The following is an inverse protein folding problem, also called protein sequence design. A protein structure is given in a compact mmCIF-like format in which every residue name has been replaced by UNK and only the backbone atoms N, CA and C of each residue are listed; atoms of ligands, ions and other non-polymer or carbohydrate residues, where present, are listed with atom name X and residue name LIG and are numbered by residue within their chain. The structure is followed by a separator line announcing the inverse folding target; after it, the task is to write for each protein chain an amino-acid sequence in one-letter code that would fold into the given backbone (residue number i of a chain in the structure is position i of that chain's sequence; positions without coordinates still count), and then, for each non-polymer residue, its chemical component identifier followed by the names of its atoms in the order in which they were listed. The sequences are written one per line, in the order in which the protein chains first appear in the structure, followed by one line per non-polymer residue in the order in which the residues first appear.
data_IF_427686555830
#
_entry.id   IF_427686555830
#
_cell.length_a   1.000
_cell.length_b   1.000
_cell.length_c   1.000
_cell.angle_alpha   90.00
_cell.angle_beta   90.00
_cell.angle_gamma   90.00
#
_symmetry.space_group_name_H-M   'P 1'
#
loop_
_entity.id
_entity.type
_entity.pdbx_description
1 polymer ?
#
# COMPACT_ATOMS: atom_id res chain seq x y z
N UNK A 1 -14.53 15.73 7.59
CA UNK A 1 -13.07 15.42 8.16
C UNK A 1 -13.82 14.53 9.16
N UNK A 2 -13.06 13.22 9.63
CA UNK A 2 -13.55 12.41 11.01
C UNK A 2 -14.20 13.52 11.69
N UNK A 3 -15.25 13.05 12.91
CA UNK A 3 -15.46 13.26 13.88
C UNK A 3 -14.27 13.06 15.09
N UNK A 4 -14.44 13.78 16.43
CA UNK A 4 -13.68 13.22 17.34
C UNK A 4 -13.18 12.19 17.95
N UNK A 5 -14.48 11.58 18.46
CA UNK A 5 -14.78 10.11 18.71
C UNK A 5 -13.62 8.78 17.62
N UNK A 6 -14.25 9.14 16.35
CA UNK A 6 -13.63 8.78 15.27
C UNK A 6 -12.23 8.73 15.05
N UNK A 7 -11.88 10.12 15.18
CA UNK A 7 -10.23 10.47 15.46
C UNK A 7 -9.47 9.85 16.70
N UNK A 8 -9.82 9.76 17.60
CA UNK A 8 -9.23 9.30 18.42
C UNK A 8 -9.38 7.54 18.65
N UNK A 9 -10.38 7.16 18.46
CA UNK A 9 -10.18 5.38 18.39
C UNK A 9 -9.00 4.95 17.20
N UNK A 10 -8.61 5.64 16.00
CA UNK A 10 -8.05 5.13 15.48
C UNK A 10 -6.40 5.82 15.90
N UNK A 11 -6.38 7.14 16.48
CA UNK A 11 -5.05 7.28 17.42
C UNK A 11 -4.68 6.12 18.16
N UNK A 12 -5.42 5.73 19.22
CA UNK A 12 -5.94 4.32 19.98
C UNK A 12 -5.44 3.37 19.18
N UNK A 13 -5.57 3.02 18.16
CA UNK A 13 -5.11 1.74 17.11
C UNK A 13 -3.99 2.10 16.47
N UNK A 14 -3.42 3.01 16.31
CA UNK A 14 -1.96 3.24 16.16
C UNK A 14 -0.88 3.03 17.06
N UNK A 15 -1.32 3.34 18.22
CA UNK A 15 -0.47 3.21 19.68
C UNK A 15 -0.27 1.99 19.77
N UNK A 16 -1.70 0.95 19.69
CA UNK A 16 -1.94 0.06 19.96
C UNK A 16 -0.98 -1.03 18.82
N UNK A 17 -0.75 -0.67 17.78
CA UNK A 17 -0.10 -0.85 16.39
C UNK A 17 1.70 -0.78 16.94
N UNK A 18 2.16 0.38 17.25
CA UNK A 18 3.41 0.35 17.82
C UNK A 18 4.02 -0.60 18.69
N UNK A 19 2.95 -0.85 19.47
CA UNK A 19 3.08 -1.95 20.11
C UNK A 19 3.25 -3.21 19.89
N UNK A 20 2.61 -3.59 19.09
CA UNK A 20 2.52 -5.04 18.46
C UNK A 20 4.17 -4.52 17.36
N UNK A 21 4.85 -3.34 16.60
CA UNK A 21 6.17 -3.31 15.98
C UNK A 21 7.21 -3.27 16.98
N UNK A 22 6.95 -2.98 18.26
CA UNK A 22 7.93 -2.67 19.39
C UNK A 22 8.24 -4.17 19.40
N UNK A 23 7.25 -4.95 19.60
CA UNK A 23 7.36 -6.68 19.71
C UNK A 23 7.82 -7.62 18.88
N UNK A 24 7.98 -6.62 17.24
CA UNK A 24 8.13 -7.05 16.42
C UNK A 24 7.07 -8.27 15.77
N UNK A 25 6.02 -8.38 16.64
CA UNK A 25 4.60 -9.00 15.90
C UNK A 25 4.30 -8.80 14.50
N UNK A 26 4.12 -7.26 14.47
CA UNK A 26 3.35 -6.72 13.12
C UNK A 26 4.69 -5.56 12.53
N UNK A 27 4.89 -5.53 11.30
CA UNK A 27 5.47 -4.24 10.35
C UNK A 27 4.48 -3.32 9.79
N UNK A 28 3.19 -3.62 9.29
CA UNK A 28 2.44 -3.17 8.22
C UNK A 28 0.76 -3.44 8.91
N UNK A 29 -0.02 -2.44 7.92
CA UNK A 29 -1.37 -2.47 8.21
C UNK A 29 -2.10 -3.58 7.38
N UNK A 30 -1.12 -4.82 7.17
CA UNK A 30 -2.06 -6.19 7.01
C UNK A 30 -2.32 -7.18 8.38
N UNK A 31 -2.84 -6.43 9.09
CA UNK A 31 -2.88 -7.52 10.86
C UNK A 31 -3.19 -8.54 10.61
N UNK A 32 -3.63 -9.33 10.10
CA UNK A 32 -4.49 -10.62 9.87
C UNK A 32 -2.85 -11.41 9.68
N UNK A 33 -2.38 -11.28 8.29
CA UNK A 33 -1.09 -11.61 7.71
C UNK A 33 -0.10 -11.31 8.88
N UNK A 34 0.05 -10.24 8.93
CA UNK A 34 1.88 -10.15 10.08
C UNK A 34 1.64 -10.95 11.17
N UNK A 35 -0.22 -11.10 11.97
CA UNK A 35 -0.17 -12.13 12.91
C UNK A 35 -0.33 -13.50 12.60
N UNK A 36 -0.65 -14.05 11.32
CA UNK A 36 -0.13 -15.44 11.17
C UNK A 36 0.88 -15.41 10.92
N UNK A 37 1.69 -14.31 10.03
CA UNK A 37 3.22 -14.60 10.07
C UNK A 37 3.86 -14.68 11.47
N UNK A 38 3.84 -13.87 12.69
CA UNK A 38 4.16 -14.43 13.58
C UNK A 38 4.17 -15.64 14.32
N UNK A 39 2.89 -16.42 14.68
CA UNK A 39 2.44 -17.44 15.11
C UNK A 39 2.84 -18.74 14.19
N UNK A 40 2.93 -18.48 13.42
CA UNK A 40 3.86 -19.77 12.01
C UNK A 40 4.91 -19.45 12.63
N UNK A 41 5.56 -18.26 12.81
CA UNK A 41 7.12 -18.36 13.05
C UNK A 41 7.76 -19.06 14.41
N UNK A 42 7.07 -18.82 15.41
CA UNK A 42 6.91 -18.78 16.50
C UNK A 42 6.65 -20.76 17.12
N UNK A 43 5.47 -20.93 16.21
CA UNK A 43 5.23 -22.29 16.26
C UNK A 43 6.07 -23.31 15.31
N UNK A 44 6.62 -23.35 14.49
CA UNK A 44 7.58 -23.84 13.52
C UNK A 44 9.36 -23.32 13.59
N UNK A 45 9.17 -22.26 14.44
CA UNK A 45 11.09 -21.95 14.32
C UNK A 45 11.32 -21.53 13.43
N UNK A 46 10.81 -20.81 12.51
CA UNK A 46 10.77 -20.12 11.33
C UNK A 46 11.28 -18.79 11.41
N UNK A 47 12.21 -17.65 10.80
CA UNK A 47 12.86 -16.76 10.57
C UNK A 47 12.09 -16.26 9.45
N UNK A 48 11.52 -15.13 9.52
CA UNK A 48 10.84 -14.02 8.36
C UNK A 48 12.06 -13.34 7.62
N UNK A 49 11.49 -13.07 6.55
CA UNK A 49 12.53 -12.36 5.37
C UNK A 49 11.57 -10.97 6.01
N UNK A 50 13.28 -9.85 6.38
CA UNK A 50 13.41 -8.80 6.56
C UNK A 50 12.48 -7.78 5.52
N UNK A 51 12.50 -8.28 4.08
CA UNK A 51 12.05 -7.24 3.18
C UNK A 51 10.56 -8.70 2.15
N UNK A 52 9.82 -7.84 1.08
CA UNK A 52 8.95 -8.74 0.90
C UNK A 52 9.52 -9.81 0.03
N UNK A 53 10.05 -11.01 -0.19
CA UNK A 53 9.97 -12.03 -0.87
C UNK A 53 8.98 -12.28 -1.87
N UNK A 54 8.76 -12.60 -3.04
CA UNK A 54 8.17 -13.47 -4.37
C UNK A 54 7.71 -14.70 -3.82
N UNK A 55 6.44 -14.57 -3.40
CA UNK A 55 6.10 -16.31 -3.28
C UNK A 55 6.72 -16.80 -1.87
N UNK A 56 7.17 -15.96 -1.02
CA UNK A 56 7.86 -16.93 0.58
C UNK A 56 7.81 -15.30 1.26
N UNK A 57 7.80 -16.19 2.86
CA UNK A 57 7.48 -15.30 3.66
C UNK A 57 8.49 -15.13 4.47
N UNK A 58 8.77 -16.80 5.14
CA UNK A 58 9.56 -17.25 6.11
C UNK A 58 10.66 -18.26 5.75
N UNK A 59 11.98 -18.64 6.33
CA UNK A 59 12.33 -19.88 5.89
C UNK A 59 12.37 -20.34 7.41
N UNK A 60 13.37 -21.52 7.35
CA UNK A 60 13.92 -23.06 8.81
C UNK A 60 15.13 -22.77 8.46
N UNK A 61 15.44 -23.43 9.43
CA UNK A 61 17.47 -23.58 9.88
C UNK A 61 17.60 -24.55 8.62
N UNK A 62 17.04 -25.04 7.50
CA UNK A 62 17.90 -25.73 6.40
C UNK A 62 17.10 -25.02 5.33
N UNK A 63 16.81 -23.96 5.41
CA UNK A 63 16.51 -22.70 4.42
C UNK A 63 15.51 -22.62 3.41
N UNK A 64 14.63 -23.99 3.76
CA UNK A 64 13.31 -24.20 2.91
C UNK A 64 12.54 -22.82 3.25
N UNK A 65 11.67 -22.70 2.49
CA UNK A 65 10.49 -21.72 2.12
C UNK A 65 9.37 -21.73 2.54
N UNK A 66 8.93 -21.02 3.42
CA UNK A 66 7.30 -21.41 3.67
C UNK A 66 6.42 -19.88 3.26
N UNK A 67 5.91 -20.46 2.44
CA UNK A 67 4.71 -19.13 2.08
C UNK A 67 3.57 -19.30 3.42
N UNK A 68 3.03 -18.12 4.20
CA UNK A 68 2.09 -18.24 4.50
C UNK A 68 1.07 -17.65 4.67
N UNK A 69 -0.13 -18.03 4.93
CA UNK A 69 -1.65 -17.74 4.21
C UNK A 69 -2.10 -17.46 5.59
N UNK A 70 -2.94 -16.52 6.05
CA UNK A 70 -3.69 -16.53 7.53
C UNK A 70 -5.15 -16.08 6.72
N UNK A 71 -6.27 -16.23 7.74
CA UNK A 71 -7.59 -16.52 7.76
C UNK A 71 -7.89 -16.40 9.01
N UNK A 72 -8.76 -14.99 9.29
CA UNK A 72 -9.81 -14.83 10.93
C UNK A 72 -10.71 -15.89 10.57
N UNK A 73 -11.03 -17.03 11.17
CA UNK A 73 -12.60 -18.35 11.04
C UNK A 73 -12.99 -17.13 11.83
N UNK A 74 -14.66 -16.97 11.59
CA UNK A 74 -15.84 -16.90 12.10
C UNK A 74 -16.50 -18.18 12.41
N UNK A 75 -17.43 -18.24 13.45
CA UNK A 75 -18.04 -19.35 13.60
C UNK A 75 -19.13 -20.42 12.80
N UNK A 76 -19.69 -19.04 11.82
CA UNK A 76 -20.34 -19.32 10.66
C UNK A 76 -19.67 -19.69 9.15
N UNK A 77 -18.35 -19.86 8.97
CA UNK A 77 -17.62 -20.19 8.26
C UNK A 77 -17.95 -21.53 7.57
N UNK A 78 -18.16 -21.85 6.22
CA UNK A 78 -17.83 -22.55 5.57
C UNK A 78 -16.69 -22.94 4.78
N UNK A 79 -15.89 -22.11 4.24
CA UNK A 79 -14.70 -22.59 3.40
C UNK A 79 -14.36 -21.53 2.59
N UNK A 80 -12.83 -21.59 2.47
CA UNK A 80 -11.98 -20.24 1.51
C UNK A 80 -11.21 -20.91 0.98
N UNK A 81 -10.79 -20.04 -0.35
CA UNK A 81 -9.89 -20.89 -1.15
C UNK A 81 -8.57 -19.72 -1.31
N UNK A 82 -7.85 -20.28 -1.58
CA UNK A 82 -6.36 -19.44 -1.54
C UNK A 82 -6.02 -19.89 -2.94
N UNK A 83 -5.63 -18.74 -3.89
CA UNK A 83 -5.37 -18.97 -5.18
C UNK A 83 -4.35 -17.95 -5.77
N UNK A 84 -3.47 -18.67 -7.22
CA UNK A 84 -2.82 -17.73 -7.26
C UNK A 84 -1.54 -18.30 -6.82
N UNK A 85 -1.47 -19.44 -6.15
CA UNK A 85 -0.18 -19.76 -5.65
C UNK A 85 1.24 -20.12 -6.99
N UNK A 86 1.98 -19.85 -6.37
CA UNK A 86 3.19 -20.19 -7.24
C UNK A 86 3.99 -21.03 -6.68
N UNK A 87 3.59 -22.67 -6.76
CA UNK A 87 4.57 -23.44 -6.03
C UNK A 87 5.94 -23.39 -6.18
N UNK A 88 6.81 -22.74 -7.15
CA UNK A 88 8.37 -22.79 -7.64
C UNK A 88 9.03 -22.12 -6.44
N UNK A 89 8.38 -21.15 -5.63
CA UNK A 89 8.50 -20.22 -4.75
C UNK A 89 8.82 -20.35 -3.46
N UNK A 90 8.32 -21.44 -3.04
CA UNK A 90 7.66 -21.68 -1.60
C UNK A 90 8.32 -23.58 -1.67
N UNK A 91 8.75 -24.38 -0.45
CA UNK A 91 9.00 -25.94 -0.67
C UNK A 91 7.49 -25.72 0.69
N UNK A 92 7.16 -24.85 1.15
CA UNK A 92 5.88 -25.70 2.23
C UNK A 92 4.66 -24.34 2.13
N UNK A 93 3.56 -24.96 1.68
CA UNK A 93 2.42 -23.47 2.14
C UNK A 93 2.29 -23.98 3.86
N UNK A 94 2.11 -22.83 4.24
CA UNK A 94 1.65 -22.68 6.30
C UNK A 94 0.27 -21.65 5.62
N UNK A 95 -1.32 -22.54 6.47
CA UNK A 95 -2.31 -22.26 6.32
C UNK A 95 -2.41 -21.77 7.88
N UNK A 96 -2.72 -20.55 8.61
CA UNK A 96 -3.03 -19.73 10.04
C UNK A 96 -4.07 -19.44 10.08
N UNK A 97 -5.53 -20.52 11.09
CA UNK A 97 -6.26 -19.77 11.21
C UNK A 97 -6.08 -19.13 12.51
N UNK A 98 -7.08 -18.07 12.66
CA UNK A 98 -6.76 -17.15 14.13
C UNK A 98 -8.69 -17.17 14.32
N UNK A 99 -9.33 -16.50 15.23
CA UNK A 99 -9.98 -16.53 15.66
C UNK A 99 -10.01 -15.10 15.66
N UNK A 100 -11.56 -14.38 15.80
CA UNK A 100 -11.66 -13.00 16.04
C UNK A 100 -11.35 -11.90 16.61
N UNK A 101 -10.57 -12.89 17.90
CA UNK A 101 -9.48 -12.01 18.66
C UNK A 101 -7.83 -11.79 18.15
N UNK A 102 -8.21 -12.24 16.82
CA UNK A 102 -6.43 -12.68 16.43
C UNK A 102 -5.50 -13.73 17.56
N UNK A 103 -6.26 -14.82 18.54
CA UNK A 103 -5.78 -16.04 18.64
C UNK A 103 -5.45 -17.17 18.14
N UNK A 104 -4.41 -17.87 18.03
CA UNK A 104 -4.27 -19.08 16.82
C UNK A 104 -5.52 -19.84 17.42
N UNK A 105 -5.49 -20.65 16.41
CA UNK A 105 -7.00 -21.54 16.43
C UNK A 105 -6.08 -22.93 15.48
N UNK A 106 -5.56 -22.82 14.75
CA UNK A 106 -4.70 -24.13 14.11
C UNK A 106 -3.93 -23.30 12.87
N UNK A 107 -3.02 -24.65 12.89
CA UNK A 107 -1.92 -24.16 11.85
C UNK A 107 -1.98 -25.45 10.64
N UNK A 108 -1.98 -25.30 9.56
CA UNK A 108 -1.90 -26.16 8.51
C UNK A 108 -1.02 -26.73 7.72
N UNK A 109 0.14 -27.43 7.34
CA UNK A 109 1.11 -27.58 6.19
C UNK A 109 1.03 -28.64 5.33
N UNK A 110 1.02 -27.49 4.14
CA UNK A 110 1.24 -28.64 2.97
C UNK A 110 2.27 -28.59 2.16
N UNK A 111 3.15 -29.47 1.61
CA UNK A 111 4.33 -29.68 0.68
C UNK A 111 3.75 -28.97 -0.58
N UNK A 112 4.84 -28.31 -1.31
CA UNK A 112 4.49 -27.88 -2.81
C UNK A 112 5.07 -29.00 -3.60
N UNK A 113 3.73 -28.71 -4.08
CA UNK A 113 3.82 -29.78 -5.52
C UNK A 113 3.46 -28.76 -6.69
N UNK A 114 3.68 -28.86 -8.29
CA UNK A 114 3.69 -28.33 -9.49
C UNK A 114 1.97 -27.92 -9.31
N UNK A 115 1.27 -28.42 -8.86
CA UNK A 115 0.13 -28.40 -9.09
C UNK A 115 -0.92 -27.89 -7.92
N UNK A 116 -0.44 -27.02 -6.87
CA UNK A 116 -0.95 -26.31 -5.91
C UNK A 116 -0.80 -24.62 -6.13
N UNK A 117 -1.69 -24.75 -6.62
CA UNK A 117 -1.69 -23.62 -7.58
C UNK A 117 -3.03 -22.42 -6.81
N UNK A 118 -3.90 -23.11 -6.17
CA UNK A 118 -5.33 -23.63 -5.74
C UNK A 118 -5.42 -23.94 -4.53
N UNK A 119 -5.61 -23.50 -3.07
CA UNK A 119 -6.39 -24.65 -2.19
C UNK A 119 -7.68 -24.45 -1.36
N UNK A 120 -8.60 -25.28 -1.19
CA UNK A 120 -9.70 -24.66 -0.20
C UNK A 120 -9.75 -25.56 0.76
N UNK A 121 -9.80 -24.88 1.72
CA UNK A 121 -9.96 -25.55 2.88
C UNK A 121 -11.04 -25.42 3.48
N UNK A 122 -12.40 -26.16 4.02
CA UNK A 122 -13.67 -26.62 4.04
C UNK A 122 -13.65 -26.69 5.66
N UNK A 123 -14.72 -26.33 6.62
CA UNK A 123 -14.40 -26.83 8.24
C UNK A 123 -14.61 -28.06 8.26
N UNK A 124 -15.61 -28.80 7.33
CA UNK A 124 -15.87 -30.10 7.19
C UNK A 124 -14.48 -31.14 6.85
N UNK A 125 -13.41 -30.62 6.05
CA UNK A 125 -12.23 -30.99 5.52
C UNK A 125 -11.46 -31.99 6.69
N UNK A 126 -11.20 -33.15 6.27
CA UNK A 126 -10.24 -33.78 6.72
C UNK A 126 -9.00 -33.45 6.25
N UNK A 127 -7.99 -32.95 7.32
CA UNK A 127 -6.54 -32.30 7.14
C UNK A 127 -5.63 -32.79 8.87
N UNK A 128 -6.16 -33.99 9.05
CA UNK A 128 -5.29 -34.25 10.03
C UNK A 128 -3.91 -34.41 10.12
N UNK A 129 -3.89 -35.08 8.96
CA UNK A 129 -2.45 -35.42 8.69
C UNK A 129 -1.07 -33.71 8.02
N UNK A 130 -2.11 -32.93 7.97
CA UNK A 130 -1.69 -31.00 7.53
C UNK A 130 -1.48 -30.40 8.77
N UNK A 131 -2.47 -30.71 9.59
CA UNK A 131 -2.55 -30.37 10.72
C UNK A 131 -1.06 -30.41 11.92
N UNK A 132 -1.01 -29.11 12.59
CA UNK A 132 0.31 -29.35 13.51
C UNK A 132 -0.45 -29.13 14.60
N UNK A 133 0.37 -30.26 15.33
CA UNK A 133 0.03 -29.84 16.88
C UNK A 133 0.86 -28.35 17.33
N UNK A 134 -0.35 -27.59 18.26
CA UNK A 134 -0.05 -26.44 18.69
C UNK A 134 -0.28 -26.87 20.29
N UNK A 135 -0.44 -27.66 20.54
CA UNK A 135 -1.12 -27.91 22.34
C UNK A 135 -0.18 -27.73 23.06
N UNK A 136 1.31 -27.97 22.97
CA UNK A 136 2.09 -27.31 23.95
C UNK A 136 2.87 -25.89 23.62
N UNK A 137 1.62 -24.77 22.18
CA UNK A 137 2.86 -23.50 22.49
C UNK A 137 1.88 -22.66 23.19
N UNK A 138 2.66 -21.57 23.57
CA UNK A 138 1.96 -20.80 24.35
C UNK A 138 3.11 -19.60 24.11
N UNK A 139 2.09 -18.46 24.03
CA UNK A 139 2.57 -17.30 23.64
C UNK A 139 3.23 -16.62 25.03
N UNK A 140 4.39 -15.87 24.81
CA UNK A 140 4.46 -15.01 25.95
C UNK A 140 3.85 -14.08 26.49
N UNK A 141 3.61 -13.68 27.82
CA UNK A 141 2.19 -13.37 28.52
C UNK A 141 2.25 -11.68 27.72
N UNK A 142 3.55 -11.03 27.70
CA UNK A 142 3.93 -9.58 26.86
C UNK A 142 2.95 -9.44 25.63
N UNK A 143 3.40 -10.57 24.33
CA UNK A 143 2.53 -10.57 23.28
C UNK A 143 1.18 -10.72 23.17
N UNK A 144 0.74 -11.41 24.49
CA UNK A 144 -0.81 -11.86 24.91
C UNK A 144 -1.65 -10.42 24.78
N UNK A 145 -0.83 -9.96 25.95
CA UNK A 145 -1.46 -8.66 26.25
C UNK A 145 -1.40 -7.81 25.13
N UNK A 146 -0.30 -7.37 24.34
CA UNK A 146 -0.02 -6.39 23.16
C UNK A 146 -1.24 -7.12 22.36
N UNK A 147 -1.51 -8.18 22.03
CA UNK A 147 -2.55 -8.76 20.79
C UNK A 147 -4.06 -8.34 21.14
N UNK A 148 -4.37 -8.74 22.63
CA UNK A 148 -5.77 -8.45 23.14
C UNK A 148 -5.84 -7.00 23.06
N UNK A 149 -4.82 -6.05 23.40
CA UNK A 149 -5.20 -4.86 23.60
C UNK A 149 -5.20 -4.09 22.12
N UNK A 150 -4.75 -4.40 21.19
CA UNK A 150 -4.46 -4.04 19.89
C UNK A 150 -6.17 -4.81 19.37
N UNK A 151 -6.89 -5.83 19.70
CA UNK A 151 -7.84 -6.24 19.19
C UNK A 151 -9.06 -5.41 19.88
N UNK A 152 -8.86 -5.35 21.22
CA UNK A 152 -9.98 -4.31 21.83
C UNK A 152 -10.09 -2.70 21.25
N UNK A 153 -9.04 -2.45 20.35
CA UNK A 153 -9.23 -0.83 20.12
C UNK A 153 -9.67 -1.44 18.53
N UNK A 154 -9.17 -2.12 17.91
CA UNK A 154 -9.63 -2.60 16.47
C UNK A 154 -11.19 -3.43 16.25
N UNK A 155 -11.99 -4.28 17.35
CA UNK A 155 -13.20 -4.07 17.08
C UNK A 155 -14.01 -3.11 17.70
N UNK A 156 -13.61 -1.64 18.26
CA UNK A 156 -14.20 -0.81 18.82
C UNK A 156 -13.82 0.32 17.17
N UNK A 157 -13.29 -0.09 16.65
CA UNK A 157 -12.69 0.72 15.08
C UNK A 157 -14.03 0.17 14.44
N UNK A 158 -13.80 -1.60 14.31
CA UNK A 158 -14.73 -1.97 13.39
C UNK A 158 -16.20 -1.89 13.75
N UNK A 159 -16.83 -1.30 15.13
CA UNK A 159 -17.86 -1.62 15.85
C UNK A 159 -18.90 -0.21 15.67
N UNK A 160 -17.55 0.56 15.12
CA UNK A 160 -18.59 2.07 14.55
C UNK A 160 -19.40 1.92 13.48
N UNK A 161 -19.36 0.71 12.64
CA UNK A 161 -20.34 0.51 11.79
C UNK A 161 -20.21 1.44 10.16
N UNK A 162 -18.52 1.73 10.08
CA UNK A 162 -18.45 2.37 9.09
C UNK A 162 -17.09 1.78 8.84
N UNK A 163 -16.74 0.22 9.10
CA UNK A 163 -15.52 -0.54 8.78
C UNK A 163 -16.28 -1.58 8.46
N UNK A 164 -16.57 -2.52 7.57
CA UNK A 164 -17.23 -3.82 7.38
C UNK A 164 -16.24 -4.81 7.47
N UNK A 165 -14.94 -4.42 6.97
CA UNK A 165 -14.06 -5.88 7.15
C UNK A 165 -12.62 -4.91 7.18
N UNK A 166 -11.33 -6.04 7.30
CA UNK A 166 -9.85 -6.04 7.12
C UNK A 166 -9.08 -4.94 6.45
N UNK A 167 -9.62 -3.92 6.08
CA UNK A 167 -9.19 -2.30 5.16
C UNK A 167 -9.44 -0.77 5.81
N UNK A 168 -9.29 -1.46 7.39
CA UNK A 168 -9.18 -0.07 7.77
C UNK A 168 -8.78 1.35 7.21
N UNK A 169 -7.35 0.98 6.41
CA UNK A 169 -6.72 2.25 5.77
C UNK A 169 -7.32 2.94 4.66
N UNK A 170 -8.09 1.61 3.66
CA UNK A 170 -8.38 2.05 2.51
C UNK A 170 -10.19 2.91 3.07
N UNK A 171 -10.94 2.33 3.80
CA UNK A 171 -12.35 2.53 4.31
C UNK A 171 -12.12 4.39 4.88
N UNK A 172 -11.22 4.44 5.77
CA UNK A 172 -11.07 5.68 6.80
C UNK A 172 -10.60 6.64 5.47
N UNK A 173 -10.05 6.67 4.67
CA UNK A 173 -9.55 7.56 3.35
C UNK A 173 -11.25 7.60 2.87
N UNK A 174 -11.56 6.64 2.34
CA UNK A 174 -13.23 6.68 1.47
C UNK A 174 -13.87 7.89 2.17
N UNK A 175 -14.19 7.46 3.19
CA UNK A 175 -15.16 8.04 4.33
C UNK A 175 -14.54 10.02 4.42
N UNK A 176 -13.02 10.20 4.75
CA UNK A 176 -12.71 11.74 4.48
C UNK A 176 -12.71 11.91 3.12
N UNK A 177 -12.53 11.52 2.14
CA UNK A 177 -12.52 11.82 0.65
C UNK A 177 -14.21 11.79 0.64
N UNK A 178 -15.45 11.69 0.67
CA UNK A 178 -16.91 11.44 0.16
C UNK A 178 -17.22 12.34 1.42
N UNK A 179 -16.45 12.69 2.88
CA UNK A 179 -16.88 13.86 4.04
C UNK A 179 -16.52 14.97 2.86
N UNK A 180 -15.64 15.04 2.80
CA UNK A 180 -15.01 16.23 2.02
C UNK A 180 -15.22 16.87 0.71
N UNK A 181 -15.60 16.32 -0.02
CA UNK A 181 -16.34 16.47 -1.33
C UNK A 181 -17.87 16.08 -1.48
N UNK A 182 -18.26 16.08 -0.52
CA UNK A 182 -19.79 16.03 -0.78
C UNK A 182 -20.25 14.78 -1.33
N UNK A 183 -19.71 13.83 -1.21
CA UNK A 183 -19.59 12.70 -2.23
C UNK A 183 -20.49 11.58 -1.36
N UNK A 184 -21.53 10.96 -2.45
CA UNK A 184 -21.71 9.48 -2.10
C UNK A 184 -21.36 8.31 -2.32
N UNK A 185 -21.20 7.30 -0.75
CA UNK A 185 -20.04 6.35 -1.01
C UNK A 185 -20.91 5.29 -2.23
N UNK A 186 -20.05 4.51 -2.84
CA UNK A 186 -21.35 2.96 -3.41
C UNK A 186 -21.29 2.42 -2.32
N UNK A 187 -23.22 1.48 -2.19
CA UNK A 187 -23.42 1.08 -1.65
C UNK A 187 -23.16 -0.38 -1.85
N UNK A 188 -22.62 -1.20 -2.67
CA UNK A 188 -21.90 -2.19 -2.86
C UNK A 188 -20.53 -2.31 -3.65
N UNK A 189 -19.59 -3.08 -2.94
CA UNK A 189 -18.13 -2.98 -3.45
C UNK A 189 -18.56 -3.81 -5.39
N UNK A 190 -19.84 -4.74 -5.05
CA UNK A 190 -20.46 -4.96 -6.48
C UNK A 190 -20.37 -4.35 -7.24
N UNK A 191 -20.99 -3.17 -7.08
CA UNK A 191 -21.02 -1.97 -8.80
C UNK A 191 -19.53 -1.90 -9.01
N UNK A 192 -19.29 -1.91 -9.94
CA UNK A 192 -18.30 -2.54 -11.00
C UNK A 192 -17.92 -0.85 -11.40
N UNK A 193 -16.19 -0.53 -10.85
CA UNK A 193 -16.10 0.35 -11.40
C UNK A 193 -15.76 1.80 -10.66
N UNK A 194 -16.22 2.33 -9.45
CA UNK A 194 -15.78 3.50 -9.27
C UNK A 194 -16.28 3.25 -7.40
N UNK A 195 -16.41 3.79 -6.45
CA UNK A 195 -16.45 4.01 -5.16
C UNK A 195 -16.80 4.85 -4.69
N UNK A 196 -17.12 5.99 -5.09
CA UNK A 196 -18.47 6.96 -4.42
C UNK A 196 -18.24 7.96 -5.57
N UNK A 197 -19.88 9.06 -5.90
CA UNK A 197 -20.35 9.76 -6.98
C UNK A 197 -20.86 10.99 -5.95
N UNK A 198 -20.42 11.55 -7.23
CA UNK A 198 -21.18 13.31 -6.67
C UNK A 198 -22.84 13.72 -7.12
N UNK A 199 -23.18 15.06 -6.66
CA UNK A 199 -24.43 15.21 -7.45
C UNK A 199 -25.02 15.52 -8.56
N UNK A 200 -23.34 15.38 -8.96
CA UNK A 200 -23.84 16.05 -10.68
C UNK A 200 -23.63 14.35 -11.45
N UNK A 201 -23.56 13.11 -10.77
CA UNK A 201 -23.46 12.20 -11.46
C UNK A 201 -21.75 11.44 -12.25
N UNK A 202 -20.48 12.79 -11.29
CA UNK A 202 -19.68 11.79 -11.83
C UNK A 202 -19.13 10.92 -10.52
N UNK A 203 -18.55 9.70 -11.41
CA UNK A 203 -17.97 8.79 -10.78
C UNK A 203 -16.32 9.12 -10.27
N UNK A 204 -15.79 8.40 -8.52
CA UNK A 204 -14.65 8.48 -7.89
C UNK A 204 -14.38 7.11 -7.23
N UNK A 205 -13.01 7.17 -8.38
CA UNK A 205 -12.21 5.88 -7.39
C UNK A 205 -11.32 6.46 -6.47
N UNK A 206 -11.15 6.16 -5.16
CA UNK A 206 -10.88 6.49 -3.88
C UNK A 206 -9.30 5.16 -3.54
N UNK A 207 -8.32 5.94 -3.91
CA UNK A 207 -7.29 5.09 -3.59
C UNK A 207 -6.43 5.63 -1.74
N UNK A 208 -6.30 4.84 -0.61
CA UNK A 208 -5.71 5.37 0.23
C UNK A 208 -4.56 4.46 0.61
N UNK A 209 -3.58 5.68 1.31
CA UNK A 209 -2.19 4.97 1.63
C UNK A 209 -1.80 5.74 3.29
N UNK A 210 -1.43 4.68 3.78
CA UNK A 210 -0.91 5.00 5.28
C UNK A 210 0.58 5.02 5.06
N UNK A 211 1.08 6.20 5.31
CA UNK A 211 2.58 6.89 4.73
C UNK A 211 3.20 7.04 6.23
N UNK A 212 4.14 5.95 6.22
CA UNK A 212 5.08 5.22 7.34
C UNK A 212 6.24 4.71 7.20
N UNK A 213 7.78 4.76 7.51
CA UNK A 213 8.47 3.81 7.24
C UNK A 213 8.25 2.77 8.34
N UNK A 214 8.93 1.46 8.05
CA UNK A 214 8.77 0.72 8.53
C UNK A 214 10.09 -0.87 8.09
N UNK A 215 10.16 -1.66 8.66
CA UNK A 215 11.42 -2.35 8.34
C UNK A 215 11.12 -3.38 6.99
N UNK A 216 9.90 -3.38 6.69
CA UNK A 216 9.65 -3.58 5.39
C UNK A 216 9.22 -2.54 4.55
N UNK A 217 8.60 -1.59 4.75
CA UNK A 217 8.02 -0.43 3.88
C UNK A 217 8.85 0.77 4.06
N UNK A 218 9.02 1.17 3.27
CA UNK A 218 9.50 2.59 2.85
C UNK A 218 8.13 3.63 2.64
N UNK A 219 8.15 4.63 2.85
CA UNK A 219 6.92 5.71 2.77
C UNK A 219 7.10 6.12 1.09
N UNK A 220 8.16 6.47 0.86
CA UNK A 220 8.38 6.96 -0.70
C UNK A 220 8.36 5.66 -1.38
N UNK A 221 7.83 4.53 -1.68
CA UNK A 221 7.40 3.26 -2.04
C UNK A 221 6.49 3.09 -2.41
N UNK A 222 5.89 3.74 -1.61
CA UNK A 222 4.45 3.47 -1.38
C UNK A 222 3.49 3.81 -3.17
N UNK A 223 2.81 2.36 -3.68
CA UNK A 223 1.84 2.35 -4.58
C UNK A 223 0.40 2.09 -4.49
N UNK A 224 -0.17 2.64 -5.79
CA UNK A 224 -1.21 2.36 -5.73
C UNK A 224 -1.57 1.60 -7.06
N UNK A 225 -2.73 0.63 -7.01
CA UNK A 225 -2.69 -0.57 -7.63
C UNK A 225 -3.80 -0.34 -8.43
N UNK A 226 -4.27 -1.37 -9.56
CA UNK A 226 -5.56 -1.65 -9.91
C UNK A 226 -6.06 0.00 -10.20
N UNK A 227 -5.79 0.88 -11.21
CA UNK A 227 -6.75 1.63 -11.65
C UNK A 227 -7.32 1.08 -12.92
N UNK A 228 -6.56 -0.11 -13.84
CA UNK A 228 -6.89 -0.20 -15.29
C UNK A 228 -8.38 -0.96 -15.17
N UNK A 229 -9.03 -0.73 -15.89
CA UNK A 229 -10.49 -1.45 -16.43
C UNK A 229 -11.38 -0.79 -15.38
N UNK A 230 -11.24 0.30 -14.72
CA UNK A 230 -12.18 1.15 -13.92
C UNK A 230 -13.23 2.20 -15.03
N UNK A 231 -14.35 2.41 -14.24
CA UNK A 231 -15.44 3.82 -15.21
C UNK A 231 -15.14 5.27 -14.48
N UNK A 232 -14.64 4.69 -13.55
CA UNK A 232 -14.05 6.52 -12.85
C UNK A 232 -14.06 7.55 -13.49
N UNK A 233 -14.49 9.06 -13.38
CA UNK A 233 -14.19 10.17 -14.27
C UNK A 233 -12.93 10.77 -13.15
N UNK A 234 -12.61 10.33 -12.13
CA UNK A 234 -11.64 10.93 -11.55
C UNK A 234 -10.98 9.51 -10.62
N UNK A 235 -9.82 9.94 -9.92
CA UNK A 235 -9.37 8.90 -9.16
C UNK A 235 -8.96 10.52 -8.19
N UNK A 236 -9.38 9.65 -6.58
CA UNK A 236 -8.71 10.72 -5.85
C UNK A 236 -7.73 9.80 -4.88
N UNK A 237 -6.57 10.44 -4.60
CA UNK A 237 -5.25 9.37 -3.52
C UNK A 237 -5.45 10.40 -2.71
N UNK A 238 -5.85 9.35 -1.31
CA UNK A 238 -6.08 9.99 0.15
C UNK A 238 -4.77 9.76 0.92
N UNK A 239 -3.80 10.73 1.38
CA UNK A 239 -2.96 9.99 2.09
C UNK A 239 -3.00 10.18 3.51
N UNK A 240 -3.12 9.27 4.46
CA UNK A 240 -2.77 9.06 5.57
C UNK A 240 -1.53 9.33 6.52
N UNK A 241 -1.26 10.17 8.02
CA UNK A 241 0.12 10.01 8.30
C UNK A 241 0.01 8.76 9.10
N UNK A 242 0.72 8.80 10.27
CA UNK A 242 1.07 7.70 11.03
C UNK A 242 -0.34 7.33 12.03
N UNK A 243 -0.90 8.48 12.50
CA UNK A 243 -2.07 8.74 13.12
C UNK A 243 -3.33 8.10 12.40
N UNK A 244 -3.22 8.40 11.28
CA UNK A 244 -4.79 8.03 10.29
C UNK A 244 -5.43 9.16 10.19
N UNK A 245 -4.67 10.64 10.47
CA UNK A 245 -4.84 11.93 10.19
C UNK A 245 -4.75 12.02 8.35
N UNK A 246 -5.49 12.80 8.27
CA UNK A 246 -5.85 13.02 6.24
C UNK A 246 -4.33 14.01 6.32
N UNK A 247 -3.22 13.47 5.39
CA UNK A 247 -1.75 14.12 5.22
C UNK A 247 -1.58 14.90 3.62
N UNK A 248 -2.66 14.67 2.89
CA UNK A 248 -3.18 15.24 1.69
C UNK A 248 -3.37 14.48 1.05
N UNK A 249 -4.34 15.23 0.10
CA UNK A 249 -5.48 14.86 -0.71
C UNK A 249 -5.63 15.49 -1.99
N UNK A 250 -5.32 14.37 -3.32
CA UNK A 250 -5.31 14.77 -4.51
C UNK A 250 -6.63 14.42 -5.25
N UNK A 251 -6.97 15.06 -6.78
CA UNK A 251 -7.54 14.61 -8.04
C UNK A 251 -7.06 14.48 -8.64
N UNK A 252 -7.15 13.20 -9.68
CA UNK A 252 -6.42 13.17 -10.64
C UNK A 252 -6.91 12.33 -11.96
N UNK A 253 -7.49 13.11 -13.40
CA UNK A 253 -7.41 12.35 -14.33
C UNK A 253 -7.20 10.78 -14.74
N UNK A 254 -8.28 9.89 -14.47
CA UNK A 254 -7.14 8.64 -15.21
C UNK A 254 -6.71 8.83 -16.12
N UNK A 255 -7.26 9.19 -17.55
CA UNK A 255 -6.32 8.97 -18.53
C UNK A 255 -4.79 9.56 -18.88
N UNK A 256 -4.59 10.74 -17.37
CA UNK A 256 -3.62 11.11 -17.55
C UNK A 256 -2.38 10.13 -16.71
N UNK A 257 -2.45 9.39 -16.41
CA UNK A 257 -2.25 8.63 -15.37
C UNK A 257 -1.40 7.69 -16.01
N UNK A 258 0.28 7.65 -16.35
CA UNK A 258 1.56 6.58 -16.98
C UNK A 258 1.35 5.21 -15.68
N UNK A 259 1.10 4.16 -17.01
CA UNK A 259 1.06 3.36 -15.94
C UNK A 259 -0.10 2.60 -14.81
N UNK A 260 -1.62 2.61 -15.38
CA UNK A 260 -2.28 2.60 -14.03
C UNK A 260 -2.38 1.59 -13.72
N UNK A 261 -2.10 0.36 -14.31
CA UNK A 261 -1.76 -0.68 -13.34
C UNK A 261 -1.08 -1.06 -11.84
N UNK A 262 0.12 0.05 -11.91
CA UNK A 262 0.77 -0.28 -10.46
C UNK A 262 1.35 1.30 -10.83
N UNK A 263 1.35 2.50 -9.57
CA UNK A 263 1.94 3.65 -10.24
C UNK A 263 2.78 4.13 -8.30
N UNK A 264 3.59 4.48 -8.58
CA UNK A 264 3.89 5.41 -6.69
C UNK A 264 3.48 5.90 -6.46
N UNK A 265 3.21 6.49 -5.22
CA UNK A 265 2.01 7.73 -5.04
C UNK A 265 3.19 9.11 -5.30
N UNK A 266 4.25 8.86 -5.95
CA UNK A 266 4.37 10.17 -6.50
C UNK A 266 4.10 10.99 -7.40
N UNK A 267 3.14 9.95 -8.30
CA UNK A 267 2.04 10.41 -9.08
C UNK A 267 1.77 11.62 -9.16
N UNK A 268 1.47 12.06 -7.90
CA UNK A 268 0.78 13.63 -7.50
C UNK A 268 1.17 14.75 -8.00
N UNK A 269 3.13 14.32 -8.07
CA UNK A 269 3.58 15.07 -8.52
C UNK A 269 3.87 15.53 -10.15
N UNK A 270 3.54 14.46 -10.52
CA UNK A 270 4.23 14.39 -11.90
C UNK A 270 2.94 14.30 -12.94
N UNK A 271 1.94 13.92 -12.69
CA UNK A 271 0.62 13.80 -13.76
C UNK A 271 0.02 14.84 -13.96
N UNK A 272 -0.46 15.62 -15.17
CA UNK A 272 -0.96 16.68 -15.57
C UNK A 272 -2.30 17.07 -14.96
N UNK A 273 -2.38 18.17 -14.91
CA UNK A 273 -3.87 18.37 -13.99
C UNK A 273 -4.55 18.12 -12.78
N UNK A 274 -3.36 17.31 -12.18
CA UNK A 274 -3.81 17.00 -10.82
C UNK A 274 -3.98 18.15 -9.67
N UNK A 275 -4.96 18.71 -9.67
CA UNK A 275 -5.58 18.93 -8.34
C UNK A 275 -5.31 19.03 -6.43
N UNK A 276 -4.77 19.91 -5.70
CA UNK A 276 -5.00 19.69 -4.41
C UNK A 276 -6.52 19.70 -3.46
N UNK A 277 -6.78 18.61 -3.12
CA UNK A 277 -7.71 19.26 -2.30
C UNK A 277 -7.57 19.11 -0.66
N UNK A 278 -6.53 18.84 -0.40
CA UNK A 278 -6.20 19.17 1.27
C UNK A 278 -4.63 19.39 1.02
N UNK A 279 -4.09 19.81 1.31
CA UNK A 279 -2.71 20.77 1.30
C UNK A 279 -2.12 19.41 1.61
N UNK A 280 -0.45 18.88 0.94
CA UNK A 280 0.05 18.39 1.63
C UNK A 280 0.78 18.45 3.08
N UNK A 281 1.06 17.50 4.05
CA UNK A 281 1.87 17.30 4.99
C UNK A 281 3.09 16.49 5.36
N UNK A 282 3.20 15.81 3.95
CA UNK A 282 4.59 14.99 3.22
C UNK A 282 5.25 14.87 2.46
N UNK A 283 6.24 15.32 2.90
CA UNK A 283 7.70 16.16 2.33
C UNK A 283 7.63 15.74 1.06
N UNK A 284 7.56 14.73 0.36
CA UNK A 284 7.88 14.06 -0.90
C UNK A 284 6.68 14.27 -1.66
N UNK A 285 5.69 14.67 -1.21
CA UNK A 285 4.44 14.58 -2.29
C UNK A 285 4.25 16.32 -1.99
N UNK A 286 4.01 16.65 -3.57
CA UNK A 286 4.25 18.49 -3.64
C UNK A 286 2.38 18.66 -3.27
N UNK A 287 2.30 19.95 -3.33
CA UNK A 287 0.82 20.41 -3.65
C UNK A 287 0.98 20.78 -5.28
N UNK A 288 -0.30 21.11 -5.59
CA UNK A 288 -0.56 21.55 -6.65
C UNK A 288 -1.82 22.49 -6.36
N UNK A 289 -2.28 23.46 -7.89
CA UNK A 289 -3.56 23.46 -8.25
C UNK A 289 -4.97 23.59 -7.74
N UNK A 290 -4.91 24.30 -6.13
CA UNK A 290 -6.45 23.82 -5.39
C UNK A 290 -7.30 23.24 -6.09
N UNK A 291 -8.14 22.72 -5.75
CA UNK A 291 -9.37 22.03 -6.19
C UNK A 291 -10.65 23.13 -5.87
N UNK A 292 -10.83 23.50 -6.51
CA UNK A 292 -11.97 24.65 -6.21
C UNK A 292 -13.42 23.55 -6.11
N UNK A 293 -14.05 22.87 -4.50
CA UNK A 293 -15.79 22.70 -5.04
C UNK A 293 -16.59 23.98 -5.24
N UNK A 294 -17.33 23.62 -6.20
CA UNK A 294 -18.24 24.27 -6.93
C UNK A 294 -19.21 24.83 -5.98
N UNK A 295 -19.04 25.88 -5.46
CA UNK A 295 -20.22 26.30 -4.33
C UNK A 295 -21.38 26.12 -4.92
N UNK A 296 -22.67 25.46 -4.15
CA UNK A 296 -23.66 25.63 -4.76
C UNK A 296 -24.21 27.14 -4.15
N UNK A 297 -23.95 28.21 -5.38
CA UNK A 297 -24.96 29.58 -4.95
C UNK A 297 -26.24 29.53 -4.56
N UNK A 298 -26.61 29.20 -3.33
CA UNK A 298 -27.29 29.16 -3.34
C UNK A 298 -28.86 30.21 -3.76
N UNK A 299 -28.93 29.62 -5.06
CA UNK A 299 -30.06 30.91 -6.02
C UNK A 299 -31.27 31.32 -4.96
N UNK A 300 -30.92 32.66 -4.84
CA UNK A 300 -32.19 33.23 -4.56
C UNK A 300 -32.81 33.49 -5.07
N UNK A 301 -33.94 32.52 -5.68
CA UNK A 301 -35.39 32.94 -7.19
C UNK A 301 -35.29 34.67 -7.05
N UNK A 302 -34.72 35.54 -7.82
CA UNK A 302 -35.51 36.33 -8.49
C UNK A 302 -36.25 36.08 -9.79
N UNK A 303 -37.26 36.06 -9.52
CA UNK A 303 -38.36 35.76 -10.62
C UNK A 303 -38.39 37.22 -11.47
N UNK A 304 -37.76 37.59 -12.38
CA UNK A 304 -37.82 38.13 -13.36
C UNK A 304 -38.22 37.58 -15.01
N UNK A 305 -39.28 38.03 -15.19
CA UNK A 305 -39.82 37.74 -16.59
C UNK A 305 -39.25 38.18 -18.12
N UNK A 306 -39.33 37.59 -18.72
CA UNK A 306 -38.05 37.54 -20.24
C UNK A 306 -38.40 38.48 -20.83
N UNK A 307 -38.08 39.98 -20.98
CA UNK A 307 -37.78 40.71 -21.87
C UNK A 307 -36.98 40.70 -22.87
N UNK A 308 -37.81 40.75 -24.13
CA UNK A 308 -37.50 40.18 -25.22
C UNK A 308 -36.15 41.48 -26.11
N UNK A 309 -34.79 41.06 -26.21
CA UNK A 309 -33.87 42.11 -26.90
C UNK A 309 -33.93 41.99 -27.77
N UNK A 310 -33.79 42.79 -28.53
CA UNK A 310 -33.97 43.04 -30.47
C UNK A 310 -32.56 42.84 -30.19
N UNK A 311 -31.85 42.36 -31.78
CA UNK A 311 -30.53 42.66 -32.47
C UNK A 311 -29.54 43.46 -31.85
N UNK A 312 -28.35 42.84 -31.76
CA UNK A 312 -27.21 43.15 -31.61
C UNK A 312 -26.45 42.41 -32.96
N UNK A 313 -25.50 43.51 -33.40
CA UNK A 313 -24.73 42.97 -34.77
C UNK A 313 -23.42 41.78 -33.94
N UNK A 314 -23.44 40.45 -34.93
CA UNK A 314 -22.55 39.69 -34.73
C UNK A 314 -20.95 40.70 -34.76
N UNK A 315 -20.30 40.21 -33.34
CA UNK A 315 -18.86 40.72 -33.43
C UNK A 315 -18.49 39.32 -33.89
N UNK A 316 -17.46 40.11 -34.66
CA UNK A 316 -16.38 38.85 -35.76
C UNK A 316 -15.86 38.03 -34.95
N UNK A 317 -15.98 36.56 -34.53
CA UNK A 317 -15.26 35.07 -33.83
C UNK A 317 -14.31 35.38 -34.49
N UNK A 318 -12.70 35.09 -33.95
CA UNK A 318 -11.93 34.82 -34.35
C UNK A 318 -11.94 33.32 -33.95
N UNK A 319 -11.91 32.93 -35.72
CA UNK A 319 -11.71 31.24 -36.05
C UNK A 319 -10.71 30.49 -35.39
N UNK A 320 -11.30 29.72 -34.33
CA UNK A 320 -11.06 28.88 -33.93
C UNK A 320 -10.07 28.29 -34.56
N UNK A 321 -8.75 27.53 -34.74
CA UNK A 321 -8.00 26.89 -35.50
C UNK A 321 -8.62 25.22 -35.49
N UNK A 322 -8.95 24.69 -36.53
CA UNK A 322 -9.57 23.59 -37.01
C UNK A 322 -8.83 22.13 -36.49
N UNK A 323 -9.38 21.52 -35.63
CA UNK A 323 -8.70 20.70 -35.05
C UNK A 323 -7.56 19.70 -36.22
N UNK A 324 -6.20 19.85 -36.17
CA UNK A 324 -5.27 19.02 -36.99
C UNK A 324 -6.16 17.54 -37.23
N UNK A 325 -6.35 17.11 -38.38
CA UNK A 325 -6.97 15.83 -38.22
C UNK A 325 -5.73 14.64 -38.00
N UNK A 326 -5.95 13.82 -36.84
CA UNK A 326 -4.72 12.84 -36.94
C UNK A 326 -5.41 11.71 -37.65
N UNK A 327 -4.16 11.08 -38.21
CA UNK A 327 -4.40 9.87 -39.09
C UNK A 327 -4.61 8.79 -38.16
N UNK A 328 -5.47 7.99 -38.25
CA UNK A 328 -5.93 6.51 -37.19
C UNK A 328 -4.35 5.82 -37.64
N UNK A 329 -4.17 4.76 -36.86
CA UNK A 329 -2.81 3.91 -36.81
C UNK A 329 -3.41 2.68 -38.09
N UNK A 330 -4.59 2.22 -38.33
CA UNK A 330 -4.29 1.21 -39.06
C UNK A 330 -4.63 1.57 -40.65
N UNK A 331 -4.25 2.93 -40.82
CA UNK A 331 -3.63 3.56 -42.09
C UNK A 331 -2.79 3.13 -42.73
N UNK A 332 -2.10 2.62 -41.88
CA UNK A 332 -0.64 2.25 -41.57
C UNK A 332 -0.18 1.02 -41.47
N UNK A 333 -1.13 0.31 -40.63
CA UNK A 333 -0.67 -1.12 -40.53
C UNK A 333 -1.85 -2.08 -41.67
N UNK A 334 -2.75 -1.67 -42.30
CA UNK A 334 -3.32 -2.39 -42.88
C UNK A 334 -2.87 -2.90 -44.53
N UNK A 335 -1.79 -1.90 -45.12
CA UNK A 335 -1.15 -1.85 -46.21
C UNK A 335 0.52 -2.70 -46.13
N UNK A 336 0.63 -2.82 -44.40
CA UNK A 336 1.94 -3.17 -43.91
C UNK A 336 1.67 -5.25 -44.00
N UNK A 337 0.25 -5.59 -43.28
CA UNK A 337 -0.15 -6.88 -43.41
C UNK A 337 -0.35 -7.55 -44.84
N UNK A 338 -1.26 -6.52 -45.78
CA UNK A 338 -1.05 -6.80 -47.06
C UNK A 338 0.06 -6.97 -47.70
N UNK A 339 1.34 -6.29 -47.59
CA UNK A 339 2.57 -6.82 -48.68
C UNK A 339 2.97 -7.78 -47.97
N UNK A 340 2.87 -7.90 -46.47
CA UNK A 340 3.35 -9.09 -46.03
C UNK A 340 2.49 -10.38 -46.32
N UNK A 341 1.60 -10.42 -46.39
CA UNK A 341 1.00 -11.75 -47.18
C UNK A 341 0.36 -12.29 -48.20
N UNK A 342 0.71 -10.96 -49.18
CA UNK A 342 0.48 -11.57 -50.71
C UNK A 342 1.95 -11.12 -51.22
N UNK A 343 3.24 -10.46 -50.35
CA UNK A 343 4.28 -10.31 -51.29
C UNK A 343 5.63 -10.83 -50.19
N UNK A 344 5.52 -11.13 -49.33
CA UNK A 344 6.80 -11.73 -48.43
C UNK A 344 6.67 -12.51 -48.45
N UNK A 345 5.36 -13.31 -47.54
CA UNK A 345 5.24 -14.73 -47.23
C UNK A 345 5.21 -15.63 -48.20
N UNK A 346 4.51 -15.16 -49.32
CA UNK A 346 4.38 -16.78 -50.16
C UNK A 346 6.04 -16.99 -50.83
N UNK A 347 7.15 -15.69 -50.84
CA UNK A 347 8.32 -15.86 -51.65
C UNK A 347 9.89 -15.81 -50.75
N UNK A 348 9.32 -15.77 -49.03
CA UNK A 348 10.67 -16.24 -48.51
C UNK A 348 10.46 -17.27 -47.28
N UNK A 349 11.64 -17.80 -46.68
CA UNK A 349 11.26 -18.74 -45.54
C UNK A 349 11.00 -18.01 -44.69
N UNK A 350 9.76 -18.61 -43.72
CA UNK A 350 9.57 -18.10 -42.45
C UNK A 350 10.07 -17.26 -41.66
N UNK A 351 11.39 -17.57 -41.33
CA UNK A 351 12.47 -16.53 -40.64
C UNK A 351 12.57 -15.77 -41.67
N UNK A 352 13.22 -15.80 -42.37
CA UNK A 352 13.31 -14.21 -43.31
C UNK A 352 12.17 -13.30 -43.39
N UNK A 353 11.09 -13.78 -43.95
CA UNK A 353 9.44 -12.76 -44.16
C UNK A 353 9.61 -12.33 -42.34
N UNK A 354 9.62 -12.87 -41.25
CA UNK A 354 9.67 -12.06 -40.12
C UNK A 354 10.56 -10.86 -39.82
N UNK A 355 11.72 -11.32 -40.30
CA UNK A 355 12.87 -10.03 -40.31
C UNK A 355 12.45 -8.84 -41.27
N UNK A 356 11.60 -9.04 -43.11
CA UNK A 356 11.08 -8.03 -43.69
C UNK A 356 9.58 -7.59 -42.88
N UNK A 357 8.89 -8.27 -42.27
CA UNK A 357 7.73 -7.94 -41.20
C UNK A 357 8.09 -6.67 -40.78
N UNK A 358 8.94 -7.38 -40.05
CA UNK A 358 9.86 -6.10 -38.60
C UNK A 358 10.17 -5.00 -39.30
N UNK A 359 10.82 -5.58 -40.98
CA UNK A 359 11.42 -3.75 -41.38
C UNK A 359 9.85 -2.88 -41.62
N UNK A 360 9.43 -3.60 -42.76
CA UNK A 360 8.36 -2.63 -42.71
C UNK A 360 7.16 -2.34 -41.95
N UNK A 361 7.02 -2.78 -41.22
CA UNK A 361 6.33 -2.51 -39.51
C UNK A 361 7.20 -0.74 -38.88
N UNK A 362 8.84 -0.91 -38.90
CA UNK A 362 9.48 0.14 -38.78
C UNK A 362 8.85 1.74 -38.97
N UNK A 363 9.01 1.40 -40.85
CA UNK A 363 8.68 2.07 -41.97
C UNK A 363 7.44 2.82 -41.88
N UNK A 364 6.44 1.92 -41.61
CA UNK A 364 4.79 2.02 -40.91
C UNK A 364 4.90 3.03 -40.00
N UNK A 365 5.70 2.68 -39.36
CA UNK A 365 5.22 3.38 -37.56
C UNK A 365 5.93 4.93 -37.71
N UNK A 366 7.22 4.87 -38.93
CA UNK A 366 7.67 6.15 -39.05
C UNK A 366 6.86 7.07 -39.83
N UNK A 367 6.04 6.22 -41.22
CA UNK A 367 5.44 7.92 -41.45
C UNK A 367 4.02 8.03 -40.35
N UNK A 368 3.42 6.82 -39.74
CA UNK A 368 2.76 7.28 -38.57
C UNK A 368 2.88 8.15 -37.82
N UNK A 369 4.03 8.30 -37.55
CA UNK A 369 4.62 9.77 -36.60
C UNK A 369 4.93 10.77 -37.22
N UNK A 370 5.52 10.29 -38.39
CA UNK A 370 5.76 11.69 -39.22
C UNK A 370 4.29 12.36 -39.39
N UNK A 371 3.27 11.33 -39.74
CA UNK A 371 2.12 12.30 -40.41
C UNK A 371 0.84 12.76 -39.06
N UNK A 372 1.77 12.06 -37.60
CA UNK A 372 0.93 12.73 -36.86
C UNK A 372 1.88 13.89 -36.05
N UNK A 373 3.00 13.93 -36.38
CA UNK A 373 4.15 15.06 -35.56
C UNK A 373 3.04 16.55 -35.58
N UNK A 374 3.40 17.35 -34.73
CA UNK A 374 2.85 18.73 -34.54
C UNK A 374 4.11 19.53 -35.31
N UNK A 375 3.68 20.71 -36.21
CA UNK A 375 4.43 21.65 -36.24
C UNK A 375 5.75 21.83 -35.53
N UNK A 376 5.61 22.08 -34.16
CA UNK A 376 6.92 22.64 -33.24
C UNK A 376 7.30 21.43 -32.64
N UNK A 377 7.32 20.20 -33.07
CA UNK A 377 8.26 18.80 -32.73
C UNK A 377 9.53 18.59 -33.58
N UNK A 378 9.33 19.10 -34.47
CA UNK A 378 9.95 19.19 -35.60
C UNK A 378 11.76 19.91 -35.27
N UNK A 379 11.13 21.03 -34.88
CA UNK A 379 12.19 22.14 -34.44
C UNK A 379 12.49 21.45 -33.01
N UNK A 380 12.00 21.03 -32.40
CA UNK A 380 12.62 20.94 -30.98
C UNK A 380 13.00 19.20 -30.92
N UNK A 381 12.85 18.79 -31.93
CA UNK A 381 14.09 17.55 -32.05
C UNK A 381 15.80 17.94 -32.72
N UNK A 382 15.19 19.22 -33.73
CA UNK A 382 16.60 19.68 -33.93
C UNK A 382 17.56 19.95 -33.41
N UNK A 383 17.11 21.13 -32.13
CA UNK A 383 17.60 22.04 -31.09
C UNK A 383 17.77 20.61 -30.02
N UNK A 384 17.37 19.50 -29.74
CA UNK A 384 17.68 18.52 -28.92
C UNK A 384 19.27 17.53 -29.48
N UNK A 385 18.70 17.32 -30.44
CA UNK A 385 20.21 16.61 -31.58
C UNK A 385 21.43 17.95 -31.37
N UNK A 386 21.28 19.27 -31.23
CA UNK A 386 22.62 20.12 -31.43
C UNK A 386 22.65 19.91 -30.10
N UNK A 387 21.68 20.24 -28.79
CA UNK A 387 22.81 20.21 -27.49
C UNK A 387 23.27 18.64 -27.17
N UNK A 388 23.00 17.45 -27.89
CA UNK A 388 23.68 16.26 -27.11
C UNK A 388 24.68 15.63 -27.74
N UNK A 389 25.13 16.73 -29.29
CA UNK A 389 26.27 16.82 -29.53
C UNK A 389 27.52 17.46 -28.78
N UNK A 390 26.78 18.63 -28.33
CA UNK A 390 27.68 19.40 -27.47
C UNK A 390 27.97 19.36 -26.08
N UNK A 391 27.08 17.91 -25.25
CA UNK A 391 27.00 17.68 -24.03
C UNK A 391 28.37 15.91 -23.96
N UNK A 392 28.28 15.52 -25.00
CA UNK A 392 28.86 14.31 -24.80
C UNK A 392 30.36 15.17 -25.67
N UNK A 393 30.63 16.11 -25.71
CA UNK A 393 32.05 16.60 -25.71
C UNK A 393 32.75 17.01 -24.39
N UNK A 394 31.52 16.91 -23.45
CA UNK A 394 32.05 17.63 -21.88
C UNK A 394 32.27 16.89 -20.78
N UNK A 395 31.56 15.16 -21.30
CA UNK A 395 31.76 14.11 -20.54
C UNK A 395 32.96 13.27 -20.36
N UNK A 396 34.13 13.55 -21.16
CA UNK A 396 35.12 12.77 -21.40
C UNK A 396 36.39 12.91 -20.22
N UNK A 397 35.66 13.95 -19.25
CA UNK A 397 36.86 14.74 -18.22
C UNK A 397 36.10 14.60 -17.09
N UNK A 398 36.26 13.12 -16.55
CA UNK A 398 35.96 13.75 -14.81
C UNK A 398 36.17 12.17 -14.38
N UNK A 399 37.21 11.50 -13.65
CA UNK A 399 37.16 10.19 -12.85
C UNK A 399 36.30 10.13 -11.41
N UNK A 400 36.14 8.76 -10.50
CA UNK A 400 35.23 8.38 -10.39
C UNK A 400 34.55 8.52 -8.61
N UNK A 401 33.53 7.90 -8.14
CA UNK A 401 32.29 8.27 -7.62
C UNK A 401 32.95 7.42 -6.30
N UNK A 402 32.95 8.21 -4.98
CA UNK A 402 33.00 7.70 -3.66
C UNK A 402 31.14 6.63 -2.86
N UNK A 403 31.52 6.25 -2.57
CA UNK A 403 30.95 5.33 -2.42
C UNK A 403 30.25 5.69 -0.81
N UNK A 404 28.93 5.59 -0.41
CA UNK A 404 28.63 5.62 1.28
C UNK A 404 27.73 6.80 1.76
N UNK A 405 26.56 6.57 1.79
CA UNK A 405 25.68 7.26 2.45
C UNK A 405 24.58 6.19 3.36
N UNK A 406 24.99 6.23 5.05
CA UNK A 406 24.22 5.94 5.49
C UNK A 406 23.16 7.05 6.13
N UNK A 407 21.71 6.46 5.71
CA UNK A 407 20.39 6.94 6.16
C UNK A 407 19.82 7.41 7.35
N UNK A 408 19.85 8.43 8.27
CA UNK A 408 19.65 8.21 9.18
C UNK A 408 17.71 7.77 9.63
N UNK A 409 17.70 6.89 10.63
CA UNK A 409 16.35 6.51 10.61
C UNK A 409 15.75 8.00 11.44
N UNK A 410 14.60 8.21 11.25
CA UNK A 410 13.26 9.54 11.78
C UNK A 410 11.94 8.19 12.58
N UNK A 411 12.99 7.89 13.78
CA UNK A 411 11.86 7.58 14.81
C UNK A 411 11.88 8.71 15.47
N UNK A 412 10.83 9.13 15.67
CA UNK A 412 10.27 10.97 16.45
C UNK A 412 10.12 10.21 17.89
N UNK A 413 10.64 9.99 18.40
CA UNK A 413 10.71 9.92 19.99
C UNK A 413 9.84 11.15 20.57
N UNK A 414 8.61 10.82 20.95
CA UNK A 414 7.92 12.08 21.78
C UNK A 414 8.70 11.97 23.07
N UNK A 415 9.18 13.06 23.41
CA UNK A 415 9.79 13.21 24.76
C UNK A 415 8.69 12.80 25.63
N UNK A 416 8.52 12.23 26.71
CA UNK A 416 8.41 11.92 27.82
C UNK A 416 9.54 12.12 28.81
N UNK A 417 9.69 13.33 29.38
CA UNK A 417 10.44 13.46 30.28
C UNK A 417 10.25 12.48 31.73
N UNK A 418 10.87 11.51 31.55
CA UNK A 418 11.39 10.97 32.80
C UNK A 418 12.61 11.12 33.06
N UNK A 419 12.67 11.83 34.57
CA UNK A 419 13.49 12.76 35.16
C UNK A 419 14.46 11.76 35.95
N UNK A 420 15.66 11.13 34.97
CA UNK A 420 16.97 10.41 35.50
C UNK A 420 17.06 10.66 36.68
N UNK A 421 17.01 9.81 37.93
CA UNK A 421 17.17 9.37 38.94
C UNK A 421 19.20 8.87 38.30
N UNK A 422 19.54 9.85 38.91
CA UNK A 422 21.15 9.37 38.69
C UNK A 422 21.47 8.10 39.73
N UNK A 423 21.83 7.32 39.27
CA UNK A 423 22.28 5.86 40.52
C UNK A 423 23.59 6.51 40.44
N UNK A 424 23.99 7.03 41.85
CA UNK A 424 26.03 7.19 42.13
C UNK A 424 26.34 5.68 41.65
N UNK A 425 28.11 5.90 41.23
CA UNK A 425 28.55 4.57 41.33
C UNK A 425 29.08 4.27 42.30
N UNK A 426 29.83 2.63 41.91
CA UNK A 426 29.94 2.15 43.80
C UNK A 426 31.27 2.42 44.18
N UNK A 427 31.59 2.84 45.68
CA UNK A 427 32.47 2.89 46.74
C UNK A 427 33.20 1.73 46.99
N UNK A 428 34.07 1.62 46.62
CA UNK A 428 35.22 0.49 46.97
C UNK A 428 35.52 0.93 48.46
N UNK A 429 35.29 0.27 49.39
CA UNK A 429 36.15 0.46 50.53
C UNK A 429 36.37 -1.33 51.58
N UNK A 430 37.31 -1.52 51.65
CA UNK A 430 37.94 -1.71 52.83
C UNK A 430 36.85 -2.72 53.82
N UNK A 431 36.91 -3.96 54.47
CA UNK A 431 36.65 -4.31 55.42
C UNK A 431 36.89 -3.75 56.91
N UNK A 432 35.73 -4.07 57.19
CA UNK A 432 35.74 -4.06 59.00
C UNK A 432 34.48 -5.12 59.10
N UNK A 433 35.17 -5.94 59.96
CA UNK A 433 34.25 -6.93 60.62
C UNK A 433 33.73 -6.39 61.98
N UNK A 434 32.92 -6.89 62.66
CA UNK A 434 32.13 -6.10 63.63
C UNK A 434 30.75 -5.49 63.81
N UNK A 435 28.98 -6.49 63.56
CA UNK A 435 28.26 -6.03 63.79
C UNK A 435 27.34 -7.57 64.25
N UNK A 436 26.63 -7.51 66.00
CA UNK A 436 26.36 -9.02 65.80
C UNK A 436 25.26 -9.04 65.77
N UNK A 437 25.05 -10.59 65.65
CA UNK A 437 23.90 -11.24 65.10
C UNK A 437 22.65 -11.57 66.45
N UNK A 438 21.76 -10.42 66.17
CA UNK A 438 20.82 -10.77 66.96
C UNK A 438 19.92 -12.13 66.08
N UNK A 439 19.36 -12.97 67.14
CA UNK A 439 18.65 -13.59 67.06
C UNK A 439 17.19 -13.67 67.68
N UNK A 440 16.07 -12.88 66.80
CA UNK A 440 14.95 -13.42 67.37
C UNK A 440 14.19 -14.17 68.37
N UNK A 441 14.63 -15.13 68.94
CA UNK A 441 14.04 -16.18 69.83
C UNK A 441 12.64 -15.52 70.56
N UNK A 442 11.31 -16.16 70.41
CA UNK A 442 10.24 -15.79 71.27
C UNK A 442 10.57 -17.07 72.11
N UNK A 443 10.34 -16.69 74.05
CA UNK A 443 10.11 -17.09 75.07
C UNK A 443 9.19 -18.26 75.30
N UNK A 444 8.26 -18.48 74.31
CA UNK A 444 6.83 -18.98 74.30
C UNK A 444 7.00 -20.03 73.90
N UNK A 445 8.00 -19.95 72.68
CA UNK A 445 8.32 -21.11 71.60
C UNK A 445 9.38 -21.69 71.22
N UNK A 446 10.43 -22.66 72.02
CA UNK A 446 11.38 -22.56 70.91
C UNK A 446 12.05 -22.17 69.47
N UNK A 447 13.13 -21.49 69.72
CA UNK A 447 13.73 -21.01 68.16
C UNK A 447 14.12 -22.76 67.62
N UNK A 448 13.21 -22.52 66.56
CA UNK A 448 13.07 -23.25 64.99
C UNK A 448 14.79 -23.14 64.63
N UNK A 449 15.42 -23.44 64.41
CA UNK A 449 16.50 -22.74 63.39
C UNK A 449 17.00 -24.26 62.74
N UNK A 450 16.05 -24.32 61.95
CA UNK A 450 16.41 -25.11 61.06
C UNK A 450 17.82 -25.15 59.89
N UNK A 451 18.99 -25.05 59.87
CA UNK A 451 19.99 -25.13 58.83
C UNK A 451 19.79 -25.95 57.80
N UNK A 452 19.49 -25.36 56.10
CA UNK A 452 20.12 -26.08 55.26
C UNK A 452 19.52 -24.86 53.82
N UNK A 453 20.82 -24.52 53.81
CA UNK A 453 21.55 -24.98 52.75
C UNK A 453 22.75 -23.41 52.94
N UNK A 454 24.59 -23.80 53.09
CA UNK A 454 25.24 -22.98 52.84
C UNK A 454 25.46 -22.53 51.36
#
# INVERSE_FOLDING_TARGET
MLNQTQSKLLKDLAIAHDRLVDLNIAYTDNYTGELGEYYATKVLNLTRYSRSTKGADAYDANNRRYQIKAKVVKSNYSAHTIKSLNPQLFDFLTIVHLNENFELIAIYQFESHPELTTIRLSRSGDYSKQKIDISKFKLLKEDSIAIQTFNKVYQKVISLGFLDSSNVVGKVGELMAAKKLNLQLASSRTQKGYDAIDSYGKKYEIKTRRVYDSIRRIAENRRINNLVGKESDYLIIVVLDYEFQCAGMWLLEPKNIINPKSANLKIVNTTIGVKSIVPSKVSYLKDREPFEIPVKSRGRAKNTAPKTEKNARPKTVKKEAKPSKKYPAYLFVLPTMFIFYFFIKPNYPREEAIYYYIGIGLIAFYFYRKANAKPRDIEDLKTLLRVKTATDKKKEQAAPIPTETVYKNYYIKNNVRINKVEKPAPKINSRRDDIPWECDCDPLNGCDCDHRDC
#
